data_IF_230580649022
#
_entry.id   IF_230580649022
#
_cell.length_a   1.000
_cell.length_b   1.000
_cell.length_c   1.000
_cell.angle_alpha   90.00
_cell.angle_beta   90.00
_cell.angle_gamma   90.00
#
_symmetry.space_group_name_H-M   'P 1'
#
loop_
_entity.id
_entity.type
_entity.pdbx_description
1 polymer ?
#
# COMPACT_ATOMS: atom_id res chain seq x y z
N UNK A 1 55.67 8.97 -35.31
CA UNK A 1 57.13 9.62 -35.12
C UNK A 1 56.55 11.14 -35.30
N UNK A 2 55.60 11.83 -34.52
CA UNK A 2 55.41 13.34 -34.96
C UNK A 2 55.64 13.96 -33.25
N UNK A 3 56.39 15.00 -33.31
CA UNK A 3 57.00 15.51 -31.81
C UNK A 3 56.62 15.78 -30.87
N UNK A 4 56.28 15.84 -29.82
CA UNK A 4 56.08 16.83 -28.94
C UNK A 4 56.26 18.31 -29.13
N UNK A 5 56.10 19.12 -29.04
CA UNK A 5 55.98 20.68 -28.10
C UNK A 5 55.05 21.39 -27.26
N UNK A 6 55.35 21.69 -26.34
CA UNK A 6 54.50 23.15 -25.78
C UNK A 6 53.33 23.57 -25.59
N UNK A 7 52.93 23.34 -24.01
CA UNK A 7 52.81 23.93 -22.85
C UNK A 7 51.66 25.09 -23.24
N UNK A 8 50.40 25.37 -22.80
CA UNK A 8 49.97 26.61 -22.03
C UNK A 8 49.77 26.23 -20.91
N UNK A 9 50.14 26.65 -19.55
CA UNK A 9 49.17 26.65 -18.31
C UNK A 9 48.55 27.92 -18.38
N UNK A 10 47.05 27.57 -17.83
CA UNK A 10 46.08 28.42 -17.48
C UNK A 10 45.38 27.89 -16.33
N UNK A 11 46.12 28.16 -15.32
CA UNK A 11 45.81 27.99 -13.32
C UNK A 11 44.85 29.55 -13.36
N UNK A 12 43.09 29.62 -13.32
CA UNK A 12 42.44 30.38 -13.30
C UNK A 12 42.17 29.98 -11.69
N UNK A 13 42.77 31.05 -11.00
CA UNK A 13 41.92 30.65 -9.22
C UNK A 13 40.65 31.01 -9.55
N UNK A 14 39.62 30.36 -9.17
CA UNK A 14 38.77 30.66 -8.68
C UNK A 14 38.24 30.39 -7.00
N UNK A 15 37.97 32.08 -6.85
CA UNK A 15 38.74 32.33 -5.60
C UNK A 15 36.56 31.59 -4.71
N UNK A 16 37.57 31.38 -3.36
CA UNK A 16 36.33 30.43 -2.46
C UNK A 16 35.66 31.64 -1.72
N UNK A 17 34.76 32.11 -2.56
CA UNK A 17 33.91 33.00 -1.76
C UNK A 17 33.25 32.61 -0.80
N UNK A 18 33.14 32.75 0.32
CA UNK A 18 32.68 32.11 2.11
C UNK A 18 31.27 33.59 1.97
N UNK A 19 30.17 32.56 2.15
CA UNK A 19 29.30 33.66 2.39
C UNK A 19 29.50 33.85 4.31
N UNK A 20 29.01 34.98 4.52
CA UNK A 20 29.13 35.60 6.28
C UNK A 20 27.52 35.39 6.46
N UNK A 21 26.70 34.68 6.96
CA UNK A 21 25.59 34.72 7.83
C UNK A 21 25.78 33.82 8.98
N UNK A 22 26.60 34.26 9.96
CA UNK A 22 25.94 34.23 11.21
C UNK A 22 24.96 34.95 11.32
N UNK A 23 23.94 34.22 11.68
CA UNK A 23 22.73 34.15 12.30
C UNK A 23 22.97 34.10 13.56
N UNK A 24 22.94 34.62 14.31
CA UNK A 24 23.32 34.32 15.89
C UNK A 24 21.33 34.07 16.50
N UNK A 25 21.09 32.63 16.45
CA UNK A 25 19.66 32.21 16.76
C UNK A 25 20.11 32.35 18.27
N UNK A 26 19.62 33.43 19.31
CA UNK A 26 19.34 33.95 20.07
C UNK A 26 18.45 32.67 20.79
N UNK A 27 18.43 32.18 22.47
CA UNK A 27 17.93 31.18 23.11
C UNK A 27 16.73 32.18 23.10
N UNK A 28 15.93 31.50 22.79
CA UNK A 28 14.51 31.67 22.66
C UNK A 28 14.02 30.43 24.23
N UNK A 29 13.72 30.94 25.78
CA UNK A 29 12.61 30.11 26.63
C UNK A 29 12.31 28.97 26.55
N UNK A 30 13.00 28.62 27.39
CA UNK A 30 12.24 27.33 27.86
C UNK A 30 10.48 27.52 27.82
N UNK A 31 9.59 27.41 26.86
CA UNK A 31 8.48 27.03 27.37
C UNK A 31 8.08 25.84 27.39
N UNK A 32 8.29 25.70 28.59
CA UNK A 32 7.11 24.20 29.62
C UNK A 32 6.09 23.92 28.70
N UNK A 33 5.47 23.19 27.31
CA UNK A 33 4.97 22.38 27.43
C UNK A 33 3.88 21.94 28.20
N UNK A 34 2.27 22.05 27.98
CA UNK A 34 1.61 21.50 29.45
C UNK A 34 1.51 19.65 29.11
N UNK A 35 2.18 18.79 29.93
CA UNK A 35 2.55 16.86 29.71
C UNK A 35 0.71 16.66 29.94
N UNK A 36 -0.12 17.24 29.05
CA UNK A 36 -1.58 16.32 29.33
C UNK A 36 -1.93 16.29 28.33
N UNK A 37 -1.72 15.40 27.46
CA UNK A 37 -1.96 15.08 26.04
C UNK A 37 -1.36 13.76 25.28
N UNK A 38 -0.81 12.92 26.63
CA UNK A 38 0.20 11.66 26.35
C UNK A 38 -0.65 10.00 26.52
N UNK A 39 -1.44 10.40 27.38
CA UNK A 39 -2.66 9.40 27.91
C UNK A 39 -3.75 8.64 27.11
N UNK A 40 -3.67 9.10 25.71
CA UNK A 40 -4.34 8.50 24.97
C UNK A 40 -4.33 7.27 24.03
N UNK A 41 -3.34 7.03 23.89
CA UNK A 41 -2.65 6.25 23.24
C UNK A 41 -2.74 4.59 23.81
N UNK A 42 -2.57 4.58 24.65
CA UNK A 42 -2.54 3.57 25.58
C UNK A 42 -3.61 2.26 25.49
N UNK A 43 -4.92 2.69 24.66
CA UNK A 43 -5.95 2.25 24.50
C UNK A 43 -6.76 1.72 23.23
N UNK A 44 -5.54 1.01 22.63
CA UNK A 44 -5.83 0.54 21.32
C UNK A 44 -5.70 -1.27 21.46
N UNK A 45 -6.58 -1.60 21.09
CA UNK A 45 -6.46 -3.24 21.18
C UNK A 45 -5.36 -3.76 20.52
N UNK A 46 -4.41 -4.56 21.05
CA UNK A 46 -3.50 -4.80 20.31
C UNK A 46 -3.31 -6.05 18.87
N UNK A 47 -2.44 -5.74 18.22
CA UNK A 47 -2.67 -6.69 17.14
C UNK A 47 -3.25 -7.97 17.31
N UNK A 48 -2.87 -8.48 18.24
CA UNK A 48 -3.00 -10.04 18.62
C UNK A 48 -4.83 -9.93 18.69
N UNK A 49 -5.09 -8.78 19.65
CA UNK A 49 -6.32 -9.09 19.62
C UNK A 49 -7.54 -8.70 19.01
N UNK A 50 -6.75 -8.50 17.67
CA UNK A 50 -7.75 -8.07 16.87
C UNK A 50 -8.10 -9.28 15.62
N UNK A 51 -7.03 -10.23 15.87
CA UNK A 51 -7.02 -11.72 15.14
C UNK A 51 -8.42 -12.42 16.02
N UNK A 52 -8.45 -12.31 17.60
CA UNK A 52 -9.52 -13.01 18.74
C UNK A 52 -10.47 -12.19 18.30
N UNK A 53 -11.10 -11.13 17.77
CA UNK A 53 -12.11 -9.99 17.81
C UNK A 53 -12.48 -10.45 16.08
N UNK A 54 -11.72 -10.79 15.32
CA UNK A 54 -12.26 -11.52 14.08
C UNK A 54 -12.27 -12.77 14.06
N UNK A 55 -12.09 -13.54 14.98
CA UNK A 55 -12.19 -15.25 15.54
C UNK A 55 -13.62 -15.33 16.07
N UNK A 56 -13.79 -13.89 16.96
CA UNK A 56 -15.06 -14.15 17.34
C UNK A 56 -16.54 -13.60 16.43
N UNK A 57 -15.96 -12.83 15.48
CA UNK A 57 -17.25 -12.09 14.97
C UNK A 57 -17.39 -13.12 13.38
N UNK A 58 -16.41 -14.16 13.15
CA UNK A 58 -16.96 -15.05 12.67
C UNK A 58 -17.34 -16.35 13.31
N UNK A 59 -17.77 -16.21 14.60
CA UNK A 59 -18.67 -17.33 15.13
C UNK A 59 -20.20 -17.59 14.58
N UNK A 60 -20.31 -18.20 14.12
CA UNK A 60 -21.81 -18.13 13.74
C UNK A 60 -22.54 -18.31 15.03
N UNK A 61 -23.83 -17.77 15.08
CA UNK A 61 -24.64 -18.28 16.28
C UNK A 61 -25.31 -19.42 16.32
N UNK A 62 -25.33 -20.08 15.12
CA UNK A 62 -26.15 -21.14 14.88
C UNK A 62 -25.33 -22.60 15.54
N UNK A 63 -24.56 -22.32 16.23
CA UNK A 63 -23.61 -23.62 17.11
C UNK A 63 -23.41 -24.80 16.02
N UNK A 64 -23.99 -24.85 14.41
CA UNK A 64 -23.63 -25.97 13.61
C UNK A 64 -21.89 -25.33 13.05
N UNK A 65 -21.41 -26.31 13.50
CA UNK A 65 -19.66 -25.25 12.63
C UNK A 65 -19.38 -26.13 12.08
N UNK A 66 -19.41 -25.61 10.79
CA UNK A 66 -19.01 -25.71 9.30
C UNK A 66 -17.65 -25.43 9.18
N UNK A 67 -16.84 -25.12 9.91
CA UNK A 67 -15.27 -24.90 9.76
C UNK A 67 -14.52 -26.02 10.57
N UNK A 68 -14.14 -26.69 9.79
CA UNK A 68 -13.22 -27.90 10.14
C UNK A 68 -12.26 -27.14 10.90
N UNK A 69 -12.17 -27.31 11.86
CA UNK A 69 -11.06 -27.29 12.86
C UNK A 69 -9.66 -27.90 12.71
N UNK A 70 -10.08 -28.36 11.48
CA UNK A 70 -8.45 -29.07 11.39
C UNK A 70 -7.57 -28.69 10.55
N UNK A 71 -8.26 -27.58 9.92
CA UNK A 71 -7.00 -26.61 9.03
C UNK A 71 -6.68 -25.52 10.12
N UNK A 72 -5.51 -25.77 10.42
CA UNK A 72 -5.32 -24.77 11.84
C UNK A 72 -5.46 -23.19 11.43
N UNK A 73 -5.81 -22.62 11.60
CA UNK A 73 -5.57 -21.00 11.35
C UNK A 73 -4.59 -20.27 11.31
N UNK A 74 -3.95 -20.44 10.57
CA UNK A 74 -2.68 -19.81 10.33
C UNK A 74 -2.86 -17.98 11.18
N UNK A 75 -2.09 -17.34 12.14
CA UNK A 75 -2.03 -16.53 12.72
C UNK A 75 -2.24 -15.17 11.86
N UNK A 76 -2.19 -15.37 10.63
CA UNK A 76 -1.87 -14.14 10.00
C UNK A 76 -3.20 -14.40 8.74
N UNK A 77 -3.84 -13.00 8.87
CA UNK A 77 -5.01 -12.79 8.11
C UNK A 77 -4.70 -11.68 6.99
N UNK A 78 -4.42 -12.59 6.19
CA UNK A 78 -4.30 -11.57 4.85
C UNK A 78 -5.29 -10.18 4.18
N UNK A 79 -4.72 -9.00 4.23
CA UNK A 79 -5.90 -8.49 3.79
C UNK A 79 -5.86 -7.83 2.40
N UNK A 80 -4.73 -8.51 2.04
CA UNK A 80 -4.46 -7.53 0.13
C UNK A 80 -3.25 -8.45 -0.46
N UNK A 81 -3.39 -8.38 -1.65
CA UNK A 81 -1.74 -8.32 -2.41
C UNK A 81 -1.06 -7.48 -2.89
N UNK A 82 -0.05 -7.49 -3.26
CA UNK A 82 0.54 -6.00 -4.06
C UNK A 82 1.19 -6.68 -5.11
N UNK A 83 0.96 -6.71 -6.61
CA UNK A 83 1.33 -6.95 -7.64
C UNK A 83 2.18 -5.77 -8.68
N UNK A 84 3.24 -6.91 -8.11
CA UNK A 84 4.21 -5.03 -8.94
C UNK A 84 4.87 -5.36 -10.78
N UNK A 85 4.84 -4.48 -11.45
CA UNK A 85 5.29 -4.92 -12.83
C UNK A 85 6.63 -4.25 -13.04
N UNK A 86 7.63 -4.88 -13.50
CA UNK A 86 8.30 -3.93 -13.63
C UNK A 86 8.58 -3.90 -14.89
N UNK A 87 9.44 -3.10 -15.87
CA UNK A 87 8.77 -2.86 -17.36
C UNK A 87 9.99 -4.20 -18.01
N UNK A 88 9.99 -4.37 -19.37
CA UNK A 88 10.97 -5.24 -19.38
C UNK A 88 12.25 -4.86 -20.20
N UNK A 89 12.79 -5.38 -19.86
CA UNK A 89 14.50 -5.00 -20.31
C UNK A 89 14.85 -5.62 -21.50
N UNK A 90 15.44 -4.90 -22.35
CA UNK A 90 15.22 -5.52 -23.86
C UNK A 90 14.10 -6.70 -24.41
N UNK A 91 14.75 -7.35 -25.04
CA UNK A 91 13.73 -8.83 -25.18
C UNK A 91 13.28 -9.42 -24.29
N UNK A 92 13.44 -9.35 -22.98
CA UNK A 92 12.64 -10.13 -21.74
C UNK A 92 10.97 -9.93 -21.62
N UNK A 93 10.57 -11.28 -21.15
CA UNK A 93 9.12 -10.20 -20.70
C UNK A 93 9.52 -9.42 -19.44
N UNK A 94 8.07 -8.71 -19.29
CA UNK A 94 8.02 -7.70 -18.26
C UNK A 94 7.96 -8.77 -16.95
N UNK A 95 8.61 -8.53 -15.94
CA UNK A 95 9.06 -8.94 -14.62
C UNK A 95 7.74 -9.08 -13.51
N UNK A 96 7.51 -9.94 -13.42
CA UNK A 96 6.14 -9.93 -11.99
C UNK A 96 6.90 -10.46 -10.96
N UNK A 97 6.28 -9.34 -10.13
CA UNK A 97 6.58 -9.58 -8.52
C UNK A 97 5.69 -9.43 -7.50
N UNK A 98 4.86 -10.41 -6.80
CA UNK A 98 3.87 -11.21 -5.88
C UNK A 98 4.33 -10.87 -4.48
N UNK A 99 3.18 -9.92 -4.27
CA UNK A 99 4.14 -9.65 -2.03
C UNK A 99 2.29 -9.68 -1.64
N UNK A 100 2.23 -11.13 -0.52
CA UNK A 100 0.94 -11.36 0.17
C UNK A 100 1.36 -9.76 1.37
N UNK A 101 0.30 -9.13 1.30
CA UNK A 101 -0.27 -8.35 2.99
C UNK A 101 -1.11 -9.02 3.99
N UNK A 102 -0.24 -9.38 5.12
CA UNK A 102 -0.54 -9.67 6.27
C UNK A 102 -0.91 -8.31 7.06
N UNK A 103 -1.95 -8.99 7.86
CA UNK A 103 -2.64 -7.67 8.95
C UNK A 103 -1.46 -7.43 10.46
N UNK A 104 0.05 -8.41 10.66
CA UNK A 104 0.70 -8.27 11.64
C UNK A 104 1.88 -7.31 10.69
N UNK A 105 1.85 -6.56 10.23
CA UNK A 105 3.30 -6.21 9.13
C UNK A 105 2.78 -4.77 8.52
N UNK A 106 3.58 -3.90 8.97
CA UNK A 106 3.13 -2.19 7.82
C UNK A 106 4.23 -2.91 6.55
N UNK A 107 3.94 -2.58 4.90
CA UNK A 107 5.43 -2.72 4.29
C UNK A 107 5.58 -1.90 3.99
N UNK A 108 7.09 -1.60 3.90
CA UNK A 108 8.00 -0.62 3.40
C UNK A 108 9.12 -0.55 1.86
N UNK A 109 8.31 0.14 1.04
CA UNK A 109 8.32 0.06 -0.07
C UNK A 109 9.55 1.16 -0.72
N UNK A 110 11.23 0.61 -1.11
CA UNK A 110 12.12 1.64 -1.43
C UNK A 110 13.20 1.27 -1.89
N UNK A 111 13.97 1.93 -2.43
CA UNK A 111 15.51 1.47 -2.69
C UNK A 111 16.32 0.84 -1.64
N UNK A 112 16.06 0.78 -0.39
CA UNK A 112 16.89 0.47 0.96
C UNK A 112 16.59 -0.84 1.13
N UNK A 113 17.92 -1.19 1.63
CA UNK A 113 17.87 -2.79 1.82
C UNK A 113 17.28 -3.27 2.92
N UNK A 114 16.66 -2.18 3.86
CA UNK A 114 15.87 -2.30 5.08
C UNK A 114 14.27 -2.46 4.61
N UNK A 115 14.07 -2.10 3.47
CA UNK A 115 12.61 -1.98 2.99
C UNK A 115 12.09 -3.35 2.72
N UNK A 116 10.82 -3.93 3.00
CA UNK A 116 9.87 -5.20 3.05
C UNK A 116 10.23 -5.23 1.66
N UNK A 117 9.56 -4.30 0.45
CA UNK A 117 10.09 -4.63 -0.88
C UNK A 117 10.66 -3.74 -1.34
N UNK A 118 12.30 -4.03 -1.64
CA UNK A 118 12.71 -3.39 -2.15
C UNK A 118 13.29 -3.05 -4.09
N UNK A 119 13.29 -1.93 -4.39
CA UNK A 119 12.71 -1.33 -5.78
C UNK A 119 14.59 -1.03 -6.37
N UNK A 120 14.76 -1.48 -7.38
CA UNK A 120 15.90 -1.24 -8.31
C UNK A 120 17.11 -2.22 -7.76
N UNK A 121 17.05 -3.43 -7.37
CA UNK A 121 18.14 -4.10 -6.91
C UNK A 121 18.99 -4.41 -7.98
N UNK A 122 18.16 -4.57 -9.28
CA UNK A 122 19.24 -4.98 -10.54
C UNK A 122 19.68 -3.89 -11.99
N UNK A 123 19.53 -2.03 -11.37
CA UNK A 123 19.39 -1.41 -11.65
C UNK A 123 19.51 0.19 -10.60
N UNK A 124 20.41 1.04 -10.82
CA UNK A 124 20.60 2.19 -10.31
C UNK A 124 19.17 2.94 -10.40
N UNK A 125 18.03 3.22 -9.09
CA UNK A 125 17.01 4.07 -9.39
C UNK A 125 16.99 4.92 -8.64
N UNK A 126 18.34 6.42 -9.02
CA UNK A 126 17.92 7.79 -8.03
C UNK A 126 17.01 8.11 -7.71
N UNK A 127 15.72 8.25 -8.49
CA UNK A 127 14.74 9.03 -8.29
C UNK A 127 13.15 7.99 -7.41
N UNK A 128 13.69 7.07 -7.03
CA UNK A 128 13.01 6.36 -6.10
C UNK A 128 13.71 6.53 -4.46
N UNK A 129 12.96 7.39 -4.16
CA UNK A 129 13.56 7.46 -2.23
C UNK A 129 13.65 6.13 -1.66
N UNK A 130 14.90 6.50 -0.51
CA UNK A 130 15.16 4.99 0.16
C UNK A 130 13.95 4.16 0.93
N UNK A 131 13.00 5.43 1.02
CA UNK A 131 11.83 4.45 2.21
C UNK A 131 10.48 5.36 1.22
N UNK A 132 10.17 5.07 0.05
CA UNK A 132 9.64 5.97 -0.66
C UNK A 132 8.24 5.83 -0.46
N UNK A 133 7.75 4.56 -0.23
CA UNK A 133 5.91 4.93 0.40
C UNK A 133 5.81 3.42 1.75
N UNK A 134 4.64 3.77 2.47
CA UNK A 134 4.97 2.49 3.18
C UNK A 134 2.79 1.94 2.69
N UNK A 135 2.86 0.45 2.84
CA UNK A 135 1.71 0.12 3.22
C UNK A 135 0.94 -0.21 4.66
N UNK A 136 0.08 -0.15 5.38
CA UNK A 136 -0.45 -0.76 6.18
C UNK A 136 -2.18 -0.67 6.23
N UNK A 137 -2.91 -1.19 7.37
CA UNK A 137 -4.22 -1.47 7.04
C UNK A 137 -4.68 -0.36 8.90
N UNK A 138 -5.68 0.11 8.47
CA UNK A 138 -6.48 0.45 10.04
C UNK A 138 -7.69 -0.37 9.64
N UNK A 139 -8.55 -0.86 10.94
CA UNK A 139 -9.57 -1.29 11.32
C UNK A 139 -10.68 0.24 11.32
N UNK A 140 -11.62 0.20 10.28
CA UNK A 140 -12.91 1.10 10.76
C UNK A 140 -13.41 0.01 11.40
N UNK A 141 -14.03 0.97 12.64
CA UNK A 141 -14.69 0.29 13.71
C UNK A 141 -16.22 1.04 13.36
N UNK A 142 -16.86 0.60 12.68
CA UNK A 142 -18.15 1.33 12.47
C UNK A 142 -18.44 1.57 13.70
N UNK A 143 -19.01 3.56 13.63
CA UNK A 143 -19.78 4.41 14.36
C UNK A 143 -20.85 3.15 15.18
N UNK A 144 -20.92 2.79 16.32
CA UNK A 144 -22.10 2.81 17.15
C UNK A 144 -22.68 3.80 17.82
N UNK A 145 -23.44 4.35 16.63
CA UNK A 145 -24.33 5.76 17.67
C UNK A 145 -25.09 5.27 18.20
N UNK A 146 -24.20 5.54 19.51
CA UNK A 146 -25.02 5.64 21.12
C UNK A 146 -26.00 6.88 21.47
N UNK A 147 -25.92 7.62 19.77
CA UNK A 147 -26.89 8.85 20.41
C UNK A 147 -28.55 8.15 20.31
N UNK A 148 -28.79 8.82 21.21
CA UNK A 148 -30.35 9.03 21.84
C UNK A 148 -31.27 9.66 20.51
N UNK A 149 -31.50 9.09 19.49
CA UNK A 149 -32.36 9.52 17.67
C UNK A 149 -31.72 9.09 16.96
N UNK A 150 -30.43 8.77 16.53
CA UNK A 150 -30.06 8.29 15.80
C UNK A 150 -30.99 6.88 15.12
N UNK A 151 -31.06 7.34 13.56
CA UNK A 151 -31.69 5.92 12.80
C UNK A 151 -30.73 4.30 13.27
N UNK A 152 -31.26 3.40 13.92
CA UNK A 152 -30.73 2.20 14.18
C UNK A 152 -29.25 2.00 13.07
N UNK A 153 -28.02 1.88 13.04
CA UNK A 153 -27.08 1.67 12.56
C UNK A 153 -27.36 0.63 11.57
N UNK A 154 -27.69 0.20 10.18
CA UNK A 154 -28.25 -1.14 9.68
C UNK A 154 -27.55 -2.25 10.19
N UNK A 155 -28.26 -2.94 10.81
CA UNK A 155 -27.86 -4.00 11.24
C UNK A 155 -27.00 -4.95 10.53
N UNK A 156 -25.68 -5.07 10.85
CA UNK A 156 -24.63 -6.01 10.51
C UNK A 156 -23.84 -5.12 9.70
N UNK A 157 -23.44 -3.79 9.96
CA UNK A 157 -22.07 -3.52 9.47
C UNK A 157 -21.19 -3.84 10.84
N UNK A 158 -19.73 -4.47 9.80
CA UNK A 158 -19.53 -5.37 10.35
C UNK A 158 -17.92 -4.24 10.65
N UNK A 159 -16.71 -4.80 11.31
CA UNK A 159 -15.70 -3.92 11.21
C UNK A 159 -14.78 -4.52 9.89
N UNK A 160 -14.24 -3.18 9.21
CA UNK A 160 -14.13 -3.03 7.92
C UNK A 160 -12.32 -3.40 8.21
N UNK A 161 -11.81 -3.67 7.40
CA UNK A 161 -10.11 -3.75 7.11
C UNK A 161 -9.57 -2.80 6.04
N UNK A 162 -9.03 -1.53 6.26
CA UNK A 162 -8.73 -1.02 4.91
C UNK A 162 -7.15 -0.63 4.98
N UNK A 163 -6.91 -1.00 3.55
CA UNK A 163 -6.10 -0.80 3.17
C UNK A 163 -5.61 1.15 2.99
N UNK A 164 -4.55 1.49 3.75
CA UNK A 164 -4.03 2.70 3.45
C UNK A 164 -2.30 2.46 2.82
N UNK A 165 -2.37 3.47 2.21
CA UNK A 165 -0.99 3.95 1.32
C UNK A 165 -0.53 5.05 2.27
N UNK A 166 0.60 5.79 2.29
CA UNK A 166 1.57 6.86 3.12
C UNK A 166 3.25 7.36 1.97
N UNK A 167 2.61 8.18 1.38
CA UNK A 167 3.57 8.70 0.91
C UNK A 167 5.07 8.88 1.23
N UNK A 168 6.27 8.70 1.09
CA UNK A 168 7.53 9.04 2.17
C UNK A 168 8.50 9.68 1.25
N UNK A 169 7.83 9.84 -0.41
CA UNK A 169 8.85 9.87 -1.39
C UNK A 169 9.22 11.73 -1.33
N UNK A 170 10.11 11.53 -2.06
CA UNK A 170 10.61 13.39 -1.97
C UNK A 170 10.22 13.69 -3.76
N UNK A 171 10.42 12.40 -4.72
CA UNK A 171 9.91 12.92 -5.95
C UNK A 171 7.63 12.51 -5.86
N UNK A 172 7.08 12.30 -5.39
CA UNK A 172 5.43 11.65 -5.50
C UNK A 172 5.36 10.57 -5.55
N UNK A 173 4.36 10.13 -4.62
CA UNK A 173 3.44 8.49 -5.11
C UNK A 173 2.60 9.02 -5.67
N UNK A 174 1.79 8.14 -6.61
CA UNK A 174 0.14 8.88 -7.49
C UNK A 174 -0.07 7.03 -7.49
N UNK A 175 -1.94 7.52 -7.24
CA UNK A 175 -2.45 6.67 -7.26
C UNK A 175 -3.56 6.69 -8.79
N UNK A 176 -3.88 6.02 -9.59
CA UNK A 176 -3.91 6.12 -10.84
C UNK A 176 -3.73 7.52 -11.36
N UNK A 177 -2.07 7.80 -11.76
CA UNK A 177 -2.09 9.00 -11.95
C UNK A 177 -2.44 10.40 -10.78
N UNK A 178 -3.39 10.67 -9.92
CA UNK A 178 -2.95 11.24 -8.89
C UNK A 178 -2.07 11.08 -7.74
N UNK A 179 -1.28 12.55 -7.71
CA UNK A 179 -0.64 12.96 -6.90
C UNK A 179 -1.46 12.55 -5.37
N UNK A 180 -0.52 12.07 -4.65
CA UNK A 180 -0.85 11.56 -3.01
C UNK A 180 -0.34 12.70 -1.90
N UNK A 181 1.29 13.29 -2.70
CA UNK A 181 1.52 14.39 -1.64
C UNK A 181 2.65 13.65 -0.75
N UNK A 182 3.44 14.02 -0.47
CA UNK A 182 4.82 13.67 1.19
C UNK A 182 3.92 13.62 2.55
N UNK A 183 4.14 12.31 2.96
CA UNK A 183 3.70 12.56 4.17
C UNK A 183 2.04 12.53 4.45
N UNK A 184 1.16 12.38 2.77
CA UNK A 184 -0.09 12.21 3.05
C UNK A 184 -0.43 10.21 2.99
N UNK A 185 -2.10 10.47 3.21
CA UNK A 185 -1.87 9.46 3.45
C UNK A 185 -3.39 9.18 2.32
N UNK A 186 -3.40 7.87 2.07
CA UNK A 186 -4.78 7.54 0.64
C UNK A 186 -5.58 6.22 1.26
N UNK A 187 -6.31 6.14 1.10
CA UNK A 187 -7.27 4.95 1.29
C UNK A 187 -6.86 4.09 -0.13
N UNK A 188 -6.83 2.94 -0.47
CA UNK A 188 -6.47 2.23 -1.29
C UNK A 188 -7.58 1.62 -1.53
N UNK A 189 -7.85 1.53 -2.84
CA UNK A 189 -9.07 0.59 -3.63
C UNK A 189 -8.67 -0.70 -4.62
N UNK A 190 -9.46 -2.10 -4.46
CA UNK A 190 -9.10 -2.70 -5.25
C UNK A 190 -9.16 -2.23 -6.96
N UNK A 191 -7.67 -3.23 -7.41
CA UNK A 191 -7.16 -2.77 -8.64
C UNK A 191 -6.65 -1.48 -8.61
N UNK A 192 -6.48 -0.44 -7.35
CA UNK A 192 -5.55 0.52 -7.76
C UNK A 192 -4.19 0.12 -8.12
N UNK A 193 -3.43 0.96 -9.01
CA UNK A 193 -2.53 1.55 -9.66
C UNK A 193 -1.67 2.13 -9.28
N UNK A 194 -0.22 1.94 -8.73
CA UNK A 194 0.11 2.78 -7.74
C UNK A 194 2.01 2.66 -8.91
N UNK A 195 2.10 4.45 -8.76
CA UNK A 195 3.07 4.69 -9.26
C UNK A 195 4.34 5.67 -8.31
N UNK A 196 5.28 5.29 -8.81
CA UNK A 196 6.31 6.23 -8.07
C UNK A 196 7.17 7.48 -8.30
N UNK A 197 7.06 7.94 -9.51
CA UNK A 197 7.85 8.71 -9.69
C UNK A 197 7.11 9.84 -10.68
N UNK A 198 6.32 8.95 -11.95
CA UNK A 198 6.31 9.89 -13.31
C UNK A 198 4.67 8.83 -13.27
N UNK A 199 3.47 9.55 -13.29
CA UNK A 199 2.09 8.98 -13.87
C UNK A 199 2.28 8.36 -15.44
N UNK A 200 2.04 7.29 -15.73
CA UNK A 200 2.51 6.82 -17.23
C UNK A 200 1.15 6.87 -18.14
N UNK A 201 0.37 7.81 -17.56
CA UNK A 201 -0.97 7.99 -18.25
C UNK A 201 -0.75 9.12 -19.06
N UNK A 202 0.13 10.48 -18.63
CA UNK A 202 0.04 11.82 -19.50
C UNK A 202 1.46 11.47 -20.58
N UNK A 203 0.66 10.81 -21.71
CA UNK A 203 1.99 10.73 -22.76
C UNK A 203 2.53 11.96 -23.38
N UNK A 204 3.55 12.23 -22.96
CA UNK A 204 4.82 12.37 -23.81
C UNK A 204 5.48 11.47 -24.11
N UNK A 205 5.43 10.69 -25.32
CA UNK A 205 6.49 9.39 -25.25
C UNK A 205 7.56 9.79 -25.23
N UNK A 206 8.39 10.39 -24.33
CA UNK A 206 9.49 10.59 -24.68
C UNK A 206 10.66 9.28 -24.22
N UNK A 207 11.62 8.44 -25.51
CA UNK A 207 11.68 7.27 -25.83
C UNK A 207 13.30 7.09 -24.78
N UNK A 208 13.55 7.68 -23.93
CA UNK A 208 14.31 7.53 -22.43
C UNK A 208 13.73 6.98 -21.32
N UNK A 209 13.73 5.43 -21.97
CA UNK A 209 14.01 3.97 -20.91
C UNK A 209 13.85 4.18 -19.80
N UNK A 210 13.35 4.71 -18.87
CA UNK A 210 13.38 5.12 -17.43
C UNK A 210 12.00 4.35 -16.98
N UNK A 211 11.54 3.17 -17.21
CA UNK A 211 10.34 2.67 -17.01
C UNK A 211 10.48 2.19 -15.42
N UNK A 212 9.87 3.35 -14.68
CA UNK A 212 9.49 2.72 -13.34
C UNK A 212 8.76 1.59 -12.89
N UNK A 213 8.77 0.50 -12.00
CA UNK A 213 7.66 -0.41 -11.69
C UNK A 213 6.56 0.67 -11.09
N UNK A 214 5.38 -0.07 -11.65
CA UNK A 214 3.96 -0.36 -11.11
C UNK A 214 3.87 -1.37 -10.10
N UNK A 215 2.98 -0.55 -9.19
CA UNK A 215 2.13 -1.91 -8.12
C UNK A 215 0.50 -1.69 -8.75
N UNK A 216 0.07 -2.80 -8.37
CA UNK A 216 -1.55 -3.38 -8.64
C UNK A 216 -1.92 -3.72 -7.18
N UNK A 217 -2.81 -2.92 -6.52
CA UNK A 217 -3.33 -3.35 -5.18
C UNK A 217 -4.43 -4.30 -5.54
N UNK A 218 -4.56 -5.70 -4.55
CA UNK A 218 -5.62 -6.24 -4.94
C UNK A 218 -5.73 -6.71 -3.38
N UNK A 219 -7.43 -6.48 -2.95
CA UNK A 219 -7.85 -6.31 -1.98
C UNK A 219 -7.88 -7.87 -1.72
N UNK A 220 -8.20 -8.27 -0.61
CA UNK A 220 -8.39 -9.94 -0.38
C UNK A 220 -9.74 -10.06 -0.32
N UNK A 221 -10.19 -11.34 -0.87
CA UNK A 221 -11.69 -11.53 -0.69
C UNK A 221 -12.18 -11.19 0.66
N UNK A 222 -13.05 -10.68 0.90
CA UNK A 222 -13.62 -10.74 2.22
C UNK A 222 -14.57 -12.22 2.64
N UNK A 223 -14.33 -12.92 3.85
CA UNK A 223 -14.98 -14.22 4.06
C UNK A 223 -16.54 -14.18 3.71
N UNK A 224 -16.78 -13.10 4.07
CA UNK A 224 -18.39 -12.98 4.41
C UNK A 224 -19.08 -12.62 2.90
N UNK A 225 -18.53 -12.39 2.02
CA UNK A 225 -19.39 -12.08 0.64
C UNK A 225 -20.42 -13.01 -0.30
N UNK A 226 -19.64 -14.52 0.22
CA UNK A 226 -20.40 -15.45 -0.41
C UNK A 226 -21.22 -16.43 -0.09
N UNK A 227 -22.31 -15.01 0.94
CA UNK A 227 -24.02 -15.06 1.04
C UNK A 227 -24.79 -14.55 0.05
N UNK A 228 -25.26 -16.23 -0.97
CA UNK A 228 -26.47 -16.58 -1.56
C UNK A 228 -26.70 -16.28 -3.33
N UNK A 229 -25.56 -16.92 -4.00
CA UNK A 229 -25.82 -16.87 -5.43
C UNK A 229 -26.39 -18.55 -5.59
N UNK A 230 -26.18 -19.49 -4.66
CA UNK A 230 -26.79 -20.63 -4.98
C UNK A 230 -28.23 -21.28 -4.93
N UNK A 231 -28.82 -20.56 -6.07
CA UNK A 231 -30.11 -20.89 -5.78
C UNK A 231 -31.30 -20.41 -7.35
N UNK A 232 -30.62 -20.55 -8.50
CA UNK A 232 -31.62 -20.34 -9.76
C UNK A 232 -30.94 -21.51 -10.88
N UNK A 233 -30.85 -22.44 -11.02
CA UNK A 233 -30.77 -23.39 -11.71
C UNK A 233 -31.21 -24.89 -11.38
N UNK A 234 -32.03 -24.98 -12.13
CA UNK A 234 -33.13 -24.99 -13.35
C UNK A 234 -33.84 -25.79 -13.27
N UNK A 235 -35.37 -25.47 -12.83
CA UNK A 235 -36.23 -26.68 -13.60
C UNK A 235 -36.41 -26.45 -14.70
N UNK A 236 -35.76 -26.97 -16.11
CA UNK A 236 -36.59 -27.51 -17.15
C UNK A 236 -36.65 -28.76 -17.98
N UNK A 237 -37.82 -28.49 -18.06
CA UNK A 237 -38.07 -29.72 -19.32
C UNK A 237 -38.30 -30.75 -19.44
N UNK A 238 -39.06 -31.54 -18.66
CA UNK A 238 -39.15 -33.35 -19.35
C UNK A 238 -39.70 -33.15 -21.53
N UNK A 239 -38.47 -34.05 -21.62
CA UNK A 239 -38.88 -33.84 -23.54
C UNK A 239 -39.91 -35.23 -23.39
N UNK A 240 -41.45 -35.01 -23.89
CA UNK A 240 -42.22 -36.12 -24.15
C UNK A 240 -42.09 -36.86 -25.73
N UNK A 241 -41.47 -38.11 -25.73
CA UNK A 241 -41.38 -38.53 -26.76
C UNK A 241 -42.45 -39.91 -27.31
N UNK A 242 -43.29 -39.07 -28.41
CA UNK A 242 -44.15 -40.04 -29.48
C UNK A 242 -43.08 -39.90 -30.49
N UNK A 243 -43.56 -41.12 -30.99
CA UNK A 243 -43.16 -41.36 -32.12
C UNK A 243 -43.33 -43.12 -32.49
N UNK A 244 -44.46 -43.65 -33.61
CA UNK A 244 -45.01 -44.29 -33.86
C UNK A 244 -43.58 -45.90 -34.74
N UNK A 245 -44.05 -47.09 -34.69
CA UNK A 245 -44.02 -47.98 -35.19
C UNK A 245 -44.75 -48.96 -34.85
#
# INVERSE_FOLDING_TARGET
>A
MVPDDQRTRAQQLIGSVRPPCEVEWGASSHERAPQRLRDERASMPSALDLCSVMREACRDENGDGCYSAKQGWSRQCRWGRLVGRSPAEGAAPPRIDEHELVCTKEYMIGRSRKTDIRIGQNAPMPYISSHHFRLFHTIHWPELHFGRGAAPAAPGELPALEPWLEDLSQNGTFINGVLVGRNKRALLKDGDRVELVFPQGRAQATPTSNSFPTYTFLAAPLPNAAGDESQKTGAAGSPSSTLDK
#
